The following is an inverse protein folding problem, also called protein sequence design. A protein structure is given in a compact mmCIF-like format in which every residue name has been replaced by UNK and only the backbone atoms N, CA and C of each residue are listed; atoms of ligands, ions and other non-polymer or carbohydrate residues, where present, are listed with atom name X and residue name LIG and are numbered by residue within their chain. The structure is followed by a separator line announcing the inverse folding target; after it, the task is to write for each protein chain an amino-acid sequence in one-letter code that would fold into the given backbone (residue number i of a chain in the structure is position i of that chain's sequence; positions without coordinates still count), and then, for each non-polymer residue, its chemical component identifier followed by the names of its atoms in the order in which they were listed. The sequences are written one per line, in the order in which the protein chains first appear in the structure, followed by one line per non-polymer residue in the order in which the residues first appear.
data_IF_958125363832
#
_entry.id   IF_958125363832
#
_cell.length_a   1.000
_cell.length_b   1.000
_cell.length_c   1.000
_cell.angle_alpha   90.00
_cell.angle_beta   90.00
_cell.angle_gamma   90.00
#
_symmetry.space_group_name_H-M   'P 1'
#
loop_
_entity.id
_entity.type
_entity.pdbx_description
1 polymer ?
#
# COMPACT_ATOMS: atom_id res chain seq x y z
N UNK A 1 13.78 7.10 -17.03
CA UNK A 1 13.46 6.08 -15.89
C UNK A 1 12.02 6.74 -15.41
N UNK A 2 11.03 6.77 -15.38
CA UNK A 2 10.30 6.81 -14.53
C UNK A 2 9.58 5.93 -13.42
N UNK A 3 9.56 6.73 -11.97
CA UNK A 3 8.78 5.75 -11.25
C UNK A 3 7.64 6.09 -10.91
N UNK A 4 6.24 5.22 -10.79
CA UNK A 4 5.01 5.83 -10.47
C UNK A 4 4.69 5.55 -8.64
N UNK A 5 4.17 6.35 -7.78
CA UNK A 5 4.18 6.02 -6.46
C UNK A 5 2.83 6.55 -6.38
N UNK A 6 2.27 5.04 -5.85
CA UNK A 6 0.68 5.29 -5.13
C UNK A 6 0.76 5.66 -3.95
N UNK A 7 0.08 6.51 -2.74
CA UNK A 7 -0.63 6.30 -1.78
C UNK A 7 -1.89 5.78 -1.68
N UNK A 8 -2.20 4.19 -0.88
CA UNK A 8 -3.45 3.47 -1.47
C UNK A 8 -4.02 3.90 0.01
N UNK A 9 -5.49 3.80 -0.23
CA UNK A 9 -6.68 3.67 0.93
C UNK A 9 -7.02 2.53 0.80
N UNK A 10 -7.60 1.41 1.27
CA UNK A 10 -8.34 0.47 1.22
C UNK A 10 -9.63 0.86 1.15
N UNK A 11 -10.49 0.23 0.61
CA UNK A 11 -12.18 0.28 0.82
C UNK A 11 -12.90 0.30 2.27
N UNK A 12 -13.44 1.34 2.84
CA UNK A 12 -14.11 0.96 3.90
C UNK A 12 -15.35 -0.18 4.05
N UNK A 13 -15.80 -0.57 3.02
CA UNK A 13 -16.57 -2.15 3.45
C UNK A 13 -15.43 -3.03 3.43
N UNK A 14 -13.86 -3.22 3.31
CA UNK A 14 -13.14 -4.64 3.16
C UNK A 14 -12.21 -4.23 4.59
N UNK A 15 -11.77 -5.24 5.22
CA UNK A 15 -11.06 -5.31 6.91
C UNK A 15 -9.85 -5.05 6.65
N UNK A 16 -8.92 -4.84 7.29
CA UNK A 16 -7.25 -4.92 7.41
C UNK A 16 -6.83 -5.85 6.41
N UNK A 17 -6.99 -7.24 7.34
CA UNK A 17 -6.56 -8.40 7.04
C UNK A 17 -7.01 -8.43 5.82
N UNK A 18 -8.19 -8.99 5.30
CA UNK A 18 -8.59 -8.85 3.78
C UNK A 18 -7.82 -8.08 2.58
N UNK A 19 -7.63 -6.72 3.33
CA UNK A 19 -6.58 -6.40 2.52
C UNK A 19 -5.30 -6.35 2.09
N UNK A 20 -5.11 -6.14 3.22
CA UNK A 20 -3.46 -6.67 3.20
C UNK A 20 -3.13 -8.33 2.18
N UNK A 21 -4.08 -9.08 2.76
CA UNK A 21 -4.00 -10.05 2.22
C UNK A 21 -3.86 -10.57 0.54
N UNK A 22 -4.96 -9.88 0.02
CA UNK A 22 -5.72 -9.37 -1.57
C UNK A 22 -4.62 -9.35 -2.11
N UNK A 23 -4.15 -7.79 -1.64
CA UNK A 23 -3.04 -6.99 -1.91
C UNK A 23 -1.73 -7.67 -2.49
N UNK A 24 -1.02 -8.36 -1.73
CA UNK A 24 -0.18 -9.47 -1.44
C UNK A 24 -0.21 -10.50 -2.33
N UNK A 25 -1.31 -11.58 -2.27
CA UNK A 25 -1.34 -12.67 -2.56
C UNK A 25 -2.05 -12.87 -3.94
N UNK A 26 -2.84 -11.68 -3.97
CA UNK A 26 -3.84 -11.73 -5.78
C UNK A 26 -3.02 -10.51 -6.08
N UNK A 27 -3.11 -9.58 -5.56
CA UNK A 27 -2.52 -8.41 -7.23
C UNK A 27 -1.21 -8.53 -7.02
N UNK A 28 -0.52 -8.50 -6.14
CA UNK A 28 1.13 -8.37 -6.40
C UNK A 28 1.30 -9.36 -7.20
N UNK A 29 1.20 -10.63 -7.65
CA UNK A 29 0.99 -11.83 -8.22
C UNK A 29 1.02 -11.37 -9.51
N UNK A 30 -0.28 -10.68 -10.00
CA UNK A 30 -1.11 -9.75 -11.41
C UNK A 30 -0.38 -8.92 -11.82
N UNK A 31 -0.07 -8.00 -10.91
CA UNK A 31 0.95 -6.80 -11.42
C UNK A 31 2.17 -7.15 -11.76
N UNK A 32 3.00 -8.36 -11.28
CA UNK A 32 4.21 -9.05 -11.86
C UNK A 32 4.04 -9.84 -13.23
N UNK A 33 2.86 -10.61 -13.05
CA UNK A 33 2.34 -11.02 -14.27
C UNK A 33 2.28 -10.82 -15.68
N UNK A 34 2.34 -9.21 -15.46
CA UNK A 34 1.96 -8.14 -16.30
C UNK A 34 3.16 -7.22 -16.86
N UNK A 35 4.08 -7.28 -15.87
CA UNK A 35 5.17 -6.23 -15.79
C UNK A 35 5.91 -5.84 -17.17
N UNK A 36 6.50 -7.14 -18.06
CA UNK A 36 7.02 -7.22 -18.94
C UNK A 36 5.82 -5.79 -19.97
N UNK A 37 5.03 -6.43 -19.89
CA UNK A 37 3.60 -5.85 -21.07
C UNK A 37 3.85 -4.26 -20.38
N UNK A 38 4.19 -3.85 -19.61
CA UNK A 38 3.48 -2.15 -19.19
C UNK A 38 5.16 -1.96 -18.97
N UNK A 39 6.08 -2.45 -19.37
CA UNK A 39 7.72 -1.95 -19.46
C UNK A 39 7.94 -1.46 -17.41
N UNK A 40 7.30 -2.65 -16.92
CA UNK A 40 7.97 -2.11 -15.35
C UNK A 40 8.95 -2.98 -15.01
N UNK A 41 10.13 -2.45 -14.67
CA UNK A 41 11.34 -3.17 -14.16
C UNK A 41 11.20 -4.04 -12.67
N UNK A 42 10.36 -3.06 -11.63
CA UNK A 42 10.73 -3.33 -10.08
C UNK A 42 9.29 -3.04 -9.76
N UNK A 43 8.47 -3.81 -8.65
CA UNK A 43 7.25 -3.34 -8.13
C UNK A 43 7.72 -3.61 -6.93
N UNK A 44 7.08 -2.65 -6.03
CA UNK A 44 7.16 -2.82 -4.51
C UNK A 44 6.03 -2.33 -3.71
N UNK A 45 5.59 -3.30 -2.74
CA UNK A 45 4.71 -2.78 -1.83
C UNK A 45 5.12 -2.35 -0.19
N UNK A 46 4.65 -1.12 -0.18
CA UNK A 46 5.09 -0.78 1.31
C UNK A 46 3.73 -0.84 2.33
N UNK A 47 3.71 -2.34 3.45
CA UNK A 47 2.37 -1.95 3.89
C UNK A 47 2.73 -1.33 5.22
N UNK A 48 1.45 -0.30 5.31
CA UNK A 48 1.64 0.65 7.03
C UNK A 48 1.23 -0.98 8.26
N UNK A 49 2.69 -0.56 8.79
CA UNK A 49 2.60 -1.17 10.03
C UNK A 49 2.58 -0.13 11.34
N UNK A 50 2.37 -1.18 12.99
CA UNK A 50 2.63 -0.11 14.23
C UNK A 50 1.46 1.32 14.24
N UNK A 51 0.00 0.69 14.36
CA UNK A 51 -0.77 1.53 14.39
C UNK A 51 -0.57 2.73 15.15
N UNK A 52 -0.58 1.92 16.42
CA UNK A 52 -0.47 2.83 17.53
C UNK A 52 0.83 3.80 17.67
N UNK A 53 2.23 3.39 16.96
CA UNK A 53 3.07 4.64 16.88
C UNK A 53 3.11 5.63 15.98
N UNK A 54 1.69 5.68 14.40
CA UNK A 54 0.98 6.20 14.08
C UNK A 54 0.47 6.73 14.65
N UNK A 55 -0.48 6.51 15.19
CA UNK A 55 -1.23 7.84 15.96
C UNK A 55 -0.55 8.30 17.03
N UNK A 56 0.31 8.25 17.76
CA UNK A 56 0.94 8.88 18.35
C UNK A 56 1.95 10.37 17.65
N UNK A 57 2.22 9.70 16.14
CA UNK A 57 2.74 10.76 15.92
C UNK A 57 1.32 12.03 14.71
N UNK A 58 0.93 11.42 14.62
CA UNK A 58 -0.58 12.17 13.97
C UNK A 58 -1.12 12.93 15.15
N UNK A 59 -1.01 12.26 16.75
CA UNK A 59 -1.62 13.84 17.84
C UNK A 59 -0.35 14.67 17.83
N UNK A 60 0.91 14.13 17.71
CA UNK A 60 2.37 15.01 18.08
C UNK A 60 2.23 16.35 17.28
N UNK A 61 1.75 15.62 15.93
CA UNK A 61 2.49 16.56 14.38
C UNK A 61 1.17 17.41 14.02
N UNK A 62 0.05 16.38 14.38
CA UNK A 62 -1.80 17.02 13.68
C UNK A 62 -1.82 16.77 12.36
N UNK A 63 -1.20 15.28 12.24
CA UNK A 63 -1.29 14.82 10.88
C UNK A 63 -2.27 14.50 10.54
N UNK A 64 -2.43 14.29 9.53
CA UNK A 64 -3.86 13.34 8.48
C UNK A 64 -3.60 11.63 8.99
N UNK A 65 -5.01 10.90 8.68
CA UNK A 65 -4.90 9.77 8.79
C UNK A 65 -3.79 8.86 7.72
N UNK A 66 -3.04 8.11 8.07
CA UNK A 66 -1.96 7.31 7.54
C UNK A 66 -2.32 6.74 6.16
N UNK A 67 -2.24 6.68 5.46
CA UNK A 67 -2.09 5.35 3.79
C UNK A 67 -1.76 3.68 4.53
N UNK A 68 -3.44 3.10 4.16
CA UNK A 68 -2.77 1.79 4.42
C UNK A 68 -1.69 1.22 3.82
N UNK A 69 -1.19 1.76 2.75
CA UNK A 69 0.30 1.29 1.93
C UNK A 69 0.79 2.35 0.69
N UNK A 70 1.77 2.17 0.53
CA UNK A 70 2.40 2.53 -0.78
C UNK A 70 3.17 1.56 -1.53
N UNK A 71 2.47 1.87 -3.08
CA UNK A 71 3.51 0.73 -4.04
C UNK A 71 3.87 1.45 -4.83
#
# INVERSE_FOLDING_TARGET
MIKLVYCLRKRDDIDVDSFYRYWLEEHGPLVKSVADAIGASRYVQSHTVLPELNELMIESRGLQTPYDGVT
#
